data_IF_003960551048
#
_entry.id   IF_003960551048
#
_cell.length_a   1.000
_cell.length_b   1.000
_cell.length_c   1.000
_cell.angle_alpha   90.00
_cell.angle_beta   90.00
_cell.angle_gamma   90.00
#
_symmetry.space_group_name_H-M   'P 1'
#
loop_
_entity.id
_entity.type
_entity.pdbx_description
1 polymer ?
#
# COMPACT_ATOMS: atom_id res chain seq x y z
N UNK A 1 -22.82 -12.16 12.84
CA UNK A 1 -22.00 -12.66 14.60
C UNK A 1 -21.86 -11.49 15.17
N UNK A 2 -21.35 -10.36 15.22
CA UNK A 2 -21.33 -9.18 15.55
C UNK A 2 -23.23 -8.28 16.05
N UNK A 3 -23.06 -8.13 14.84
CA UNK A 3 -24.80 -7.41 14.52
C UNK A 3 -26.22 -8.89 15.19
N UNK A 4 -25.72 -9.33 15.41
CA UNK A 4 -26.75 -10.19 16.23
C UNK A 4 -26.51 -10.14 17.51
N UNK A 5 -25.14 -10.29 18.03
CA UNK A 5 -24.92 -10.35 19.45
C UNK A 5 -25.42 -8.63 20.12
N UNK A 6 -25.17 -7.48 19.15
CA UNK A 6 -25.78 -6.16 19.47
C UNK A 6 -27.61 -6.52 19.54
N UNK A 7 -28.03 -7.03 18.03
CA UNK A 7 -29.66 -7.26 18.31
C UNK A 7 -30.31 -7.61 19.51
N UNK A 8 -29.50 -8.73 20.18
CA UNK A 8 -30.38 -9.67 21.08
C UNK A 8 -30.00 -8.98 22.06
N UNK A 9 -28.75 -8.33 22.31
CA UNK A 9 -28.76 -7.09 23.70
C UNK A 9 -29.40 -6.47 23.85
N UNK A 10 -29.87 -5.64 22.49
CA UNK A 10 -31.08 -4.75 22.49
C UNK A 10 -32.59 -5.74 22.67
N UNK A 11 -33.06 -6.92 22.57
CA UNK A 11 -34.38 -6.98 22.84
C UNK A 11 -34.59 -7.52 24.51
N UNK A 12 -33.21 -7.93 25.40
CA UNK A 12 -33.18 -8.38 26.37
C UNK A 12 -32.95 -7.00 27.65
N UNK A 13 -32.39 -5.85 27.25
CA UNK A 13 -32.39 -5.14 28.35
C UNK A 13 -33.15 -3.81 28.15
N UNK A 14 -34.17 -3.97 27.16
CA UNK A 14 -35.76 -2.94 27.20
C UNK A 14 -34.66 -1.39 26.74
N UNK A 15 -35.53 -0.57 26.37
CA UNK A 15 -35.19 0.51 25.38
C UNK A 15 -34.81 1.79 26.87
N UNK A 16 -35.02 1.87 27.90
CA UNK A 16 -34.95 2.75 28.97
C UNK A 16 -33.62 2.84 29.25
N UNK A 17 -32.63 2.40 28.95
CA UNK A 17 -31.00 2.08 29.94
C UNK A 17 -29.98 2.14 29.14
N UNK A 18 -29.88 2.56 27.47
CA UNK A 18 -28.72 2.94 27.09
C UNK A 18 -28.69 4.43 26.59
N UNK A 19 -27.81 5.13 27.39
CA UNK A 19 -27.69 6.48 26.83
C UNK A 19 -27.59 6.71 25.60
N UNK A 20 -28.25 8.14 24.75
CA UNK A 20 -27.76 7.92 23.47
C UNK A 20 -26.37 8.22 22.98
N UNK A 21 -25.94 6.81 22.60
CA UNK A 21 -24.84 6.53 21.82
C UNK A 21 -24.92 7.23 20.22
N UNK A 22 -24.23 8.34 20.54
CA UNK A 22 -24.66 9.43 19.00
C UNK A 22 -24.56 8.49 17.67
N UNK A 23 -25.55 8.93 17.37
CA UNK A 23 -25.48 7.96 15.77
C UNK A 23 -24.43 7.72 15.10
N UNK A 24 -23.35 8.70 15.00
CA UNK A 24 -21.73 8.76 14.55
C UNK A 24 -21.20 7.71 14.92
N UNK A 25 -21.01 7.50 16.16
CA UNK A 25 -20.21 6.50 16.27
C UNK A 25 -20.62 5.35 16.05
N UNK A 26 -21.68 4.71 15.74
CA UNK A 26 -22.44 3.49 15.55
C UNK A 26 -22.00 3.24 14.08
N UNK A 27 -22.23 4.39 13.21
CA UNK A 27 -22.30 4.49 11.51
C UNK A 27 -20.35 4.15 12.07
N UNK A 28 -19.47 4.75 11.75
CA UNK A 28 -18.10 4.75 12.28
C UNK A 28 -17.66 3.32 12.65
N UNK A 29 -18.13 2.21 13.61
CA UNK A 29 -18.03 1.03 13.92
C UNK A 29 -18.15 0.43 12.52
N UNK A 30 -19.25 0.48 12.21
CA UNK A 30 -20.00 -0.12 11.03
C UNK A 30 -19.53 0.02 9.59
N UNK A 31 -18.38 1.34 9.32
CA UNK A 31 -17.98 1.52 8.54
C UNK A 31 -16.68 0.48 8.78
N UNK A 32 -15.42 0.60 9.74
CA UNK A 32 -14.60 0.37 10.08
C UNK A 32 -14.52 -1.27 10.07
N UNK A 33 -15.97 -2.04 10.19
CA UNK A 33 -16.15 -3.41 10.80
C UNK A 33 -16.49 -3.63 8.81
N UNK A 34 -16.47 -3.34 8.04
CA UNK A 34 -17.26 -3.35 6.59
C UNK A 34 -16.04 -4.10 5.77
N UNK A 35 -16.24 -5.05 5.35
CA UNK A 35 -15.30 -6.14 4.46
C UNK A 35 -14.48 -4.91 3.57
N UNK A 36 -15.27 -3.89 2.85
CA UNK A 36 -14.54 -3.27 1.95
C UNK A 36 -13.69 -2.07 2.66
N UNK A 37 -13.54 -1.55 3.53
CA UNK A 37 -12.39 -0.49 3.42
C UNK A 37 -10.84 -2.03 3.93
N UNK A 38 -11.29 -2.77 4.91
CA UNK A 38 -10.46 -3.71 5.37
C UNK A 38 -9.47 -4.22 4.03
N UNK A 39 -11.08 -5.04 3.30
CA UNK A 39 -9.90 -5.45 1.59
C UNK A 39 -9.01 -4.32 0.93
N UNK A 40 -9.27 -3.19 0.66
CA UNK A 40 -8.83 -1.33 0.20
C UNK A 40 -7.47 -1.83 0.69
N UNK A 41 -7.31 -1.88 2.30
CA UNK A 41 -6.33 -1.52 2.73
C UNK A 41 -5.18 -2.99 2.50
N UNK A 42 -5.56 -4.00 2.53
CA UNK A 42 -5.07 -5.30 2.44
C UNK A 42 -4.72 -5.33 0.45
N UNK A 43 -5.34 -4.67 -0.09
CA UNK A 43 -4.72 -4.86 -0.89
C UNK A 43 -3.82 -3.47 -1.95
N UNK A 44 -3.59 -2.48 -0.80
CA UNK A 44 -2.88 -1.36 -0.96
C UNK A 44 -1.69 -2.05 -1.06
N UNK A 45 -1.39 -2.47 1.05
CA UNK A 45 -0.54 -3.11 1.12
C UNK A 45 0.08 -4.13 0.65
N UNK A 46 -0.35 -4.63 0.02
CA UNK A 46 0.22 -6.32 -1.17
C UNK A 46 0.93 -5.34 -2.42
N UNK A 47 0.00 -4.29 -3.26
CA UNK A 47 0.51 -3.56 -4.19
C UNK A 47 1.84 -2.63 -3.76
N UNK A 48 1.80 -2.43 -2.17
CA UNK A 48 3.27 -1.83 -1.93
C UNK A 48 4.19 -2.54 -1.45
N UNK A 49 3.97 -4.06 -1.08
CA UNK A 49 5.24 -4.70 -1.02
C UNK A 49 5.70 -5.34 -2.90
N UNK A 50 4.90 -5.67 -3.34
CA UNK A 50 4.98 -5.85 -5.12
C UNK A 50 5.90 -4.47 -5.21
N UNK A 51 5.56 -3.40 -4.88
CA UNK A 51 6.51 -2.31 -5.68
C UNK A 51 7.95 -2.28 -5.31
N UNK A 52 8.03 -2.23 -3.77
CA UNK A 52 9.14 -2.28 -3.02
C UNK A 52 10.07 -3.40 -3.87
N UNK A 53 9.64 -4.56 -3.69
CA UNK A 53 10.39 -5.97 -4.48
C UNK A 53 11.00 -5.56 -6.10
N UNK A 54 9.57 -4.73 -6.70
CA UNK A 54 10.01 -4.42 -8.37
C UNK A 54 11.34 -3.65 -8.23
N UNK A 55 11.22 -2.70 -7.66
CA UNK A 55 12.45 -1.55 -7.12
C UNK A 55 13.30 -2.12 -6.88
N UNK A 56 13.46 -3.41 -5.68
CA UNK A 56 14.64 -3.78 -5.83
C UNK A 56 15.27 -4.75 -6.63
N UNK A 57 14.60 -5.56 -7.39
CA UNK A 57 14.88 -5.87 -8.59
C UNK A 57 15.19 -5.21 -9.41
N UNK A 58 15.16 -3.76 -9.49
CA UNK A 58 15.16 -3.38 -11.03
C UNK A 58 16.23 -3.24 -11.90
N UNK A 59 16.21 -3.60 -12.99
CA UNK A 59 16.81 -3.61 -14.03
C UNK A 59 16.45 -3.20 -15.46
N UNK A 60 17.03 -2.11 -15.94
CA UNK A 60 16.53 -1.01 -17.50
C UNK A 60 17.00 -2.25 -18.48
N UNK A 61 17.49 -3.25 -18.32
CA UNK A 61 17.55 -4.16 -19.64
C UNK A 61 16.03 -5.05 -19.23
N UNK A 62 15.60 -5.20 -18.31
CA UNK A 62 14.75 -6.10 -17.80
C UNK A 62 13.10 -5.52 -18.96
N UNK A 63 13.71 -4.36 -18.89
CA UNK A 63 12.43 -2.76 -19.69
C UNK A 63 11.82 -3.46 -20.86
N UNK A 64 10.94 -3.08 -20.86
CA UNK A 64 10.13 -3.93 -22.40
C UNK A 64 10.10 -2.54 -23.03
N UNK A 65 11.10 -2.74 -24.44
CA UNK A 65 10.70 -1.75 -25.53
C UNK A 65 9.63 -2.19 -26.38
N UNK A 66 8.96 -1.10 -26.94
CA UNK A 66 8.04 -1.03 -27.90
C UNK A 66 8.66 -1.58 -29.35
N UNK A 67 9.95 -0.68 -29.26
CA UNK A 67 10.56 0.05 -30.70
C UNK A 67 12.53 -0.23 -30.02
N UNK A 68 12.85 -0.79 -31.03
CA UNK A 68 14.29 -1.13 -30.81
C UNK A 68 14.81 0.20 -30.93
N UNK A 69 14.83 0.93 -31.78
CA UNK A 69 15.58 2.58 -31.72
C UNK A 69 15.23 3.20 -30.21
N UNK A 70 14.02 2.86 -29.79
CA UNK A 70 13.92 3.66 -28.54
C UNK A 70 14.55 3.44 -27.35
N UNK A 71 15.26 1.74 -27.12
CA UNK A 71 16.39 1.65 -26.67
C UNK A 71 17.83 2.19 -26.81
N UNK A 72 17.72 2.25 -28.07
CA UNK A 72 19.59 3.07 -28.55
C UNK A 72 19.65 3.99 -27.31
N UNK A 73 18.66 5.17 -27.95
CA UNK A 73 17.79 6.71 -27.59
C UNK A 73 18.36 6.39 -26.08
N UNK A 74 17.88 5.67 -25.48
CA UNK A 74 17.44 5.83 -23.87
C UNK A 74 18.73 5.37 -23.56
N UNK A 75 19.14 4.41 -23.60
CA UNK A 75 20.76 3.81 -23.33
C UNK A 75 21.70 5.09 -23.23
N UNK A 76 21.45 5.37 -24.67
CA UNK A 76 22.77 7.06 -24.32
C UNK A 76 22.38 7.71 -23.15
N UNK A 77 21.02 8.34 -23.50
CA UNK A 77 20.61 9.48 -22.69
C UNK A 77 20.86 8.96 -21.28
N UNK A 78 20.94 7.93 -20.60
CA UNK A 78 21.42 7.47 -19.38
C UNK A 78 22.45 7.25 -19.41
N UNK A 79 23.07 6.93 -20.31
CA UNK A 79 25.13 6.97 -20.39
C UNK A 79 25.57 8.71 -20.19
N UNK A 80 24.74 9.38 -20.80
CA UNK A 80 25.23 11.00 -21.00
C UNK A 80 24.77 11.24 -19.31
N UNK A 81 23.69 10.87 -18.40
CA UNK A 81 23.70 11.14 -16.87
C UNK A 81 24.07 11.08 -15.83
N UNK A 82 24.02 9.66 -16.20
CA UNK A 82 24.22 8.80 -14.90
C UNK A 82 26.01 7.84 -15.33
N UNK A 83 26.60 7.78 -16.44
CA UNK A 83 28.24 7.64 -16.65
C UNK A 83 27.50 5.76 -17.42
N UNK A 84 26.88 5.40 -16.42
CA UNK A 84 26.79 3.64 -16.97
C UNK A 84 25.54 2.70 -16.66
N UNK A 85 24.39 2.06 -17.66
CA UNK A 85 23.72 1.45 -17.22
C UNK A 85 23.22 1.27 -15.95
N UNK A 86 23.94 0.67 -15.03
CA UNK A 86 24.64 0.44 -13.84
C UNK A 86 23.97 1.10 -12.68
N UNK A 87 25.15 2.19 -12.95
CA UNK A 87 24.59 3.73 -12.17
C UNK A 87 23.38 4.36 -11.82
N UNK A 88 22.67 3.88 -13.16
CA UNK A 88 21.06 4.44 -13.30
C UNK A 88 20.00 3.62 -12.50
N UNK A 89 20.81 2.09 -12.71
CA UNK A 89 19.89 0.71 -11.86
C UNK A 89 19.94 0.80 -10.03
N UNK A 90 21.68 1.13 -9.70
CA UNK A 90 21.78 1.54 -8.64
C UNK A 90 20.62 2.47 -8.15
N UNK A 91 20.98 3.73 -8.43
CA UNK A 91 20.62 5.26 -8.23
C UNK A 91 18.81 4.92 -8.40
N UNK A 92 17.87 3.96 -8.81
CA UNK A 92 16.59 3.55 -8.97
C UNK A 92 16.64 2.42 -7.40
N UNK A 93 17.36 1.69 -7.13
CA UNK A 93 17.48 0.56 -6.43
C UNK A 93 17.43 1.08 -4.63
N UNK A 94 18.08 2.56 -5.04
CA UNK A 94 18.47 3.13 -3.12
C UNK A 94 17.65 4.32 -3.47
N UNK A 95 17.72 5.75 -4.50
CA UNK A 95 17.45 7.02 -3.87
C UNK A 95 16.16 7.01 -4.33
N UNK A 96 15.89 6.24 -5.55
CA UNK A 96 14.52 6.41 -6.12
C UNK A 96 13.61 5.86 -5.25
N UNK A 97 13.79 4.22 -4.71
CA UNK A 97 13.23 3.28 -3.97
C UNK A 97 12.87 4.25 -2.17
N UNK A 98 14.08 4.82 -1.91
CA UNK A 98 13.81 5.57 -0.40
C UNK A 98 12.96 6.48 -1.01
N UNK A 99 12.97 7.52 -1.81
CA UNK A 99 11.92 8.34 -1.84
C UNK A 99 10.14 8.09 -1.95
N UNK A 100 10.14 7.02 -3.29
CA UNK A 100 8.75 6.36 -3.79
C UNK A 100 8.12 5.38 -2.47
N UNK A 101 9.26 4.86 -1.02
CA UNK A 101 8.69 4.21 -0.33
C UNK A 101 7.91 5.49 0.92
N UNK A 102 9.32 6.35 0.87
CA UNK A 102 8.59 7.44 1.68
C UNK A 102 7.66 8.30 1.46
N UNK A 103 7.15 8.82 0.07
CA UNK A 103 5.86 9.11 0.09
C UNK A 103 4.53 8.73 -0.02
N UNK A 104 4.85 6.91 -0.16
CA UNK A 104 3.70 6.24 -0.07
C UNK A 104 3.92 6.11 1.69
N UNK A 105 4.44 6.59 2.49
CA UNK A 105 4.10 6.50 3.87
C UNK A 105 4.78 5.57 4.26
N UNK A 106 4.92 5.61 5.97
CA UNK A 106 5.74 4.27 6.40
C UNK A 106 5.13 3.12 6.63
N UNK A 107 6.08 1.96 6.16
CA UNK A 107 6.14 0.67 6.10
C UNK A 107 6.01 0.20 7.68
N UNK A 108 4.96 -0.08 8.25
CA UNK A 108 4.84 -0.26 9.81
C UNK A 108 5.70 -1.73 10.05
N UNK A 109 6.60 -1.36 10.26
CA UNK A 109 7.38 -3.07 10.48
C UNK A 109 6.39 -3.42 11.61
N UNK A 110 6.30 -4.73 11.08
CA UNK A 110 5.33 -5.31 12.49
C UNK A 110 6.64 -6.01 13.05
N UNK A 111 7.00 -5.18 14.06
CA UNK A 111 7.97 -5.75 15.20
C UNK A 111 7.88 -7.54 15.41
N UNK A 112 8.84 -7.89 14.65
CA UNK A 112 9.63 -8.83 14.95
C UNK A 112 9.12 -9.93 16.18
N UNK A 113 7.93 -10.41 16.67
CA UNK A 113 7.93 -11.20 17.47
C UNK A 113 8.50 -12.46 17.67
N UNK A 114 9.70 -12.12 18.53
CA UNK A 114 10.34 -13.35 19.01
C UNK A 114 10.01 -14.35 19.87
#
# INVERSE_FOLDING_TARGET
FICAAIYSCRQVLGPQHFPLMNSSIILGIQFVLSPVPVHSIRRHMRQRMLLSSQMEDFSISSAGYAIESDKEMIYQTLCEWFGTPEAFNQEVRTTVREHVMHAIGPERKTSDRK
#
